data_IF_273504221412
#
_entry.id   IF_273504221412
#
_cell.length_a   1.000
_cell.length_b   1.000
_cell.length_c   1.000
_cell.angle_alpha   90.00
_cell.angle_beta   90.00
_cell.angle_gamma   90.00
#
_symmetry.space_group_name_H-M   'P 1'
#
loop_
_entity.id
_entity.type
_entity.pdbx_description
1 polymer ?
#
# COMPACT_ATOMS: atom_id res chain seq x y z
N UNK A 1 14.42 3.56 6.70
CA UNK A 1 14.73 2.37 7.51
C UNK A 1 13.23 1.31 7.48
N UNK A 2 13.53 0.14 7.76
CA UNK A 2 12.41 -0.44 7.41
C UNK A 2 11.92 -1.26 8.59
N UNK A 3 11.11 -1.53 8.85
CA UNK A 3 10.05 -2.65 10.04
C UNK A 3 8.95 -3.39 9.70
N UNK A 4 9.30 -4.34 10.76
CA UNK A 4 8.14 -5.26 10.19
C UNK A 4 7.60 -6.03 11.36
N UNK A 5 6.19 -5.23 11.62
CA UNK A 5 5.49 -5.71 13.04
C UNK A 5 4.44 -7.49 12.55
N UNK A 6 5.49 -7.95 12.86
CA UNK A 6 4.78 -9.60 12.62
C UNK A 6 3.95 -9.73 13.93
N UNK A 7 2.69 -10.38 13.63
CA UNK A 7 1.54 -10.85 14.82
C UNK A 7 1.09 -9.54 15.34
N UNK A 8 1.04 -8.81 15.10
CA UNK A 8 1.23 -7.13 15.87
C UNK A 8 -0.26 -6.97 16.63
N UNK A 9 -1.10 -7.61 15.93
CA UNK A 9 -2.50 -7.75 16.52
C UNK A 9 -2.80 -5.71 16.28
N UNK A 10 -2.37 -5.05 15.39
CA UNK A 10 -2.43 -3.93 15.70
C UNK A 10 -3.63 -2.84 15.54
N UNK A 11 -4.14 -2.48 16.62
CA UNK A 11 -5.63 -1.69 16.27
C UNK A 11 -5.19 -0.12 16.74
N UNK A 12 -6.16 0.70 16.49
CA UNK A 12 -5.79 1.97 16.14
C UNK A 12 -5.54 2.41 17.82
N UNK A 13 -5.74 1.58 18.75
CA UNK A 13 -5.58 2.07 20.38
C UNK A 13 -4.05 1.94 20.91
N UNK A 14 -3.58 0.51 19.92
CA UNK A 14 -2.39 -0.03 20.66
C UNK A 14 -0.91 0.45 19.67
N UNK A 15 -1.04 1.03 18.56
CA UNK A 15 -0.01 1.23 17.41
C UNK A 15 1.20 2.03 17.61
N UNK A 16 0.80 2.73 18.33
CA UNK A 16 1.56 3.82 18.75
C UNK A 16 2.48 3.40 20.16
N UNK A 17 2.39 2.64 21.03
CA UNK A 17 3.35 1.79 21.46
C UNK A 17 3.70 0.71 21.26
N UNK A 18 3.41 -0.21 20.19
CA UNK A 18 3.88 -0.89 19.44
C UNK A 18 4.71 -0.43 18.62
N UNK A 19 4.83 0.72 18.06
CA UNK A 19 5.83 1.05 17.00
C UNK A 19 6.68 2.32 17.82
N UNK A 20 6.49 2.39 19.17
CA UNK A 20 7.66 3.12 19.98
C UNK A 20 8.66 2.44 20.00
N UNK A 21 8.31 0.68 20.68
CA UNK A 21 8.93 -0.05 20.95
C UNK A 21 10.04 -0.62 19.97
N UNK A 22 9.57 -0.77 18.79
CA UNK A 22 10.20 -1.13 17.56
C UNK A 22 11.38 0.08 16.71
N UNK A 23 10.73 1.27 16.65
CA UNK A 23 11.45 2.17 15.80
C UNK A 23 12.57 2.84 17.20
N UNK A 24 13.78 2.76 16.43
CA UNK A 24 14.66 3.75 17.36
C UNK A 24 14.77 5.10 16.93
N UNK A 25 13.74 6.17 17.33
CA UNK A 25 13.84 7.59 16.84
C UNK A 25 15.58 8.19 17.28
N UNK A 26 16.16 7.99 17.77
CA UNK A 26 17.45 8.61 18.15
C UNK A 26 18.44 8.44 17.16
N UNK A 27 18.13 7.24 15.59
CA UNK A 27 18.82 6.86 14.81
C UNK A 27 18.25 7.83 13.73
N UNK A 28 17.11 8.88 13.76
CA UNK A 28 16.00 9.77 12.97
C UNK A 28 17.26 11.01 13.03
N UNK A 29 17.32 11.88 11.87
CA UNK A 29 17.62 13.13 11.85
C UNK A 29 16.75 14.17 11.89
N UNK A 30 16.83 15.08 13.74
CA UNK A 30 15.29 15.76 14.26
C UNK A 30 15.12 16.80 12.86
N UNK A 31 16.10 17.35 12.09
CA UNK A 31 16.43 18.75 11.16
C UNK A 31 15.62 17.98 9.38
N UNK A 32 15.66 16.74 9.80
CA UNK A 32 15.64 16.44 8.13
C UNK A 32 13.97 15.52 8.17
N UNK A 33 13.23 15.95 6.88
CA UNK A 33 12.01 15.48 7.44
C UNK A 33 11.86 13.53 6.64
N UNK A 34 10.95 13.11 6.93
CA UNK A 34 10.25 11.89 6.19
C UNK A 34 9.37 11.71 5.74
N UNK A 35 9.05 10.37 4.70
CA UNK A 35 7.99 9.91 4.35
C UNK A 35 8.16 8.57 4.91
N UNK A 36 6.03 8.10 5.41
CA UNK A 36 6.18 7.05 5.67
C UNK A 36 5.41 6.23 4.56
N UNK A 37 5.43 5.42 4.79
CA UNK A 37 4.62 4.11 4.17
C UNK A 37 4.74 2.75 5.11
N UNK A 38 3.22 2.23 4.90
CA UNK A 38 2.74 1.72 6.16
C UNK A 38 1.84 0.90 5.00
N UNK A 39 2.03 -0.57 4.73
CA UNK A 39 1.74 -2.04 3.95
C UNK A 39 0.96 -2.88 5.38
N UNK A 40 -0.27 -2.98 4.71
CA UNK A 40 -1.21 -3.94 5.63
C UNK A 40 -1.68 -5.09 4.96
N UNK A 41 -1.91 -6.15 5.74
CA UNK A 41 -2.74 -7.18 4.98
C UNK A 41 -4.13 -6.89 4.66
N UNK A 42 -5.01 -6.62 3.68
CA UNK A 42 -5.58 -6.79 3.18
C UNK A 42 -7.24 -7.96 3.37
N UNK A 43 -7.45 -8.42 4.53
CA UNK A 43 -8.22 -9.60 4.13
C UNK A 43 -9.48 -9.78 3.00
N UNK A 44 -10.32 -8.51 3.41
CA UNK A 44 -11.32 -8.15 3.30
C UNK A 44 -11.17 -8.57 1.73
N UNK A 45 -9.83 -8.30 0.81
CA UNK A 45 -9.52 -8.60 -1.02
C UNK A 45 -9.27 -10.06 -1.30
N UNK A 46 -9.00 -10.92 -0.42
CA UNK A 46 -8.20 -11.89 -0.29
C UNK A 46 -9.70 -13.22 0.11
N UNK A 47 -10.35 -12.81 0.85
CA UNK A 47 -11.33 -13.74 1.39
C UNK A 47 -12.47 -13.57 -0.10
N UNK A 48 -12.33 -12.87 -1.15
CA UNK A 48 -13.19 -12.85 -2.45
C UNK A 48 -14.45 -12.45 -1.80
N UNK A 49 -14.35 -11.16 -0.48
CA UNK A 49 -15.74 -10.87 -0.51
C UNK A 49 -15.87 -9.22 -1.30
N UNK A 50 -15.91 -9.80 -2.34
CA UNK A 50 -16.49 -9.13 -3.29
C UNK A 50 -18.22 -8.37 -2.74
N UNK A 51 -18.31 -8.16 -1.75
CA UNK A 51 -19.49 -8.31 -1.21
C UNK A 51 -20.00 -6.27 -1.69
N UNK A 52 -20.95 -6.49 -2.53
CA UNK A 52 -21.55 -5.19 -2.79
C UNK A 52 -21.85 -3.89 -1.86
N UNK A 53 -21.56 -4.63 -0.41
CA UNK A 53 -21.90 -3.67 0.59
C UNK A 53 -20.59 -3.79 1.25
N UNK A 54 -19.35 -4.40 1.17
CA UNK A 54 -18.39 -3.82 1.38
C UNK A 54 -17.90 -2.95 0.64
N UNK A 55 -17.74 -1.89 1.02
CA UNK A 55 -16.74 -0.82 0.30
C UNK A 55 -15.30 -0.81 0.66
N UNK A 56 -14.44 -0.70 -0.36
CA UNK A 56 -13.06 -1.25 0.06
C UNK A 56 -12.69 0.63 0.07
N UNK A 57 -14.24 1.29 0.82
CA UNK A 57 -13.44 2.96 0.90
C UNK A 57 -12.46 3.12 2.45
N UNK A 58 -11.75 4.11 2.47
CA UNK A 58 -11.48 4.21 3.46
C UNK A 58 -12.25 4.88 4.89
N UNK A 59 -11.79 3.46 5.40
CA UNK A 59 -12.58 3.47 6.69
C UNK A 59 -12.45 4.55 8.06
N UNK A 60 -12.67 5.20 8.99
CA UNK A 60 -12.55 6.43 10.04
C UNK A 60 -11.07 5.42 10.47
N UNK A 61 -10.85 4.59 11.10
CA UNK A 61 -9.78 3.55 11.64
C UNK A 61 -8.57 4.10 11.10
N UNK A 62 -8.86 3.95 9.53
CA UNK A 62 -7.04 4.33 8.81
C UNK A 62 -7.07 5.97 8.54
N UNK A 63 -7.48 6.82 9.02
CA UNK A 63 -7.39 8.09 9.31
C UNK A 63 -6.69 8.02 10.71
N UNK A 64 -7.43 7.67 12.05
CA UNK A 64 -7.12 7.41 13.33
C UNK A 64 -5.47 7.00 13.69
N UNK A 65 -5.04 5.85 12.69
CA UNK A 65 -4.26 4.87 12.39
C UNK A 65 -2.75 6.00 12.20
N UNK A 66 -3.53 6.93 10.70
CA UNK A 66 -2.16 7.55 10.34
C UNK A 66 -2.11 8.78 10.95
N UNK A 67 -3.04 9.52 11.55
CA UNK A 67 -3.16 10.70 12.65
C UNK A 67 -2.21 9.92 13.95
N UNK A 68 -2.80 8.54 14.78
CA UNK A 68 -1.84 8.26 16.33
C UNK A 68 -0.52 8.18 15.67
N UNK A 69 -0.21 7.47 14.47
CA UNK A 69 1.58 7.21 13.89
C UNK A 69 2.13 9.04 13.88
N UNK A 70 1.30 9.92 12.87
CA UNK A 70 2.20 11.27 12.81
C UNK A 70 1.94 11.96 13.86
N UNK A 71 1.31 11.98 15.24
CA UNK A 71 1.67 12.21 16.42
C UNK A 71 2.57 12.08 17.00
N UNK A 72 3.11 10.28 16.70
CA UNK A 72 3.80 9.38 17.88
C UNK A 72 5.40 10.25 16.99
N UNK A 73 5.33 10.22 15.76
CA UNK A 73 6.42 10.99 15.07
C UNK A 73 6.72 12.67 15.57
N UNK A 74 5.95 13.16 15.68
CA UNK A 74 5.94 14.85 15.68
C UNK A 74 6.00 14.69 17.29
N UNK A 75 6.04 14.06 18.72
CA UNK A 75 6.09 14.09 19.92
C UNK A 75 7.82 13.75 19.78
N UNK A 76 8.25 12.79 19.22
CA UNK A 76 9.61 12.55 18.95
C UNK A 76 10.48 13.29 18.28
N UNK A 77 9.92 14.55 17.73
CA UNK A 77 10.05 16.07 17.39
C UNK A 77 10.76 15.43 15.50
N UNK A 78 10.46 14.28 14.85
CA UNK A 78 10.67 14.15 14.10
C UNK A 78 9.12 14.65 12.75
N UNK A 79 9.46 15.31 11.56
CA UNK A 79 8.68 15.77 10.64
C UNK A 79 8.21 14.76 9.78
N UNK A 80 7.24 14.80 9.54
CA UNK A 80 6.87 13.66 8.76
C UNK A 80 6.08 14.38 7.24
N UNK A 81 6.30 14.37 6.17
CA UNK A 81 5.65 15.22 5.26
C UNK A 81 4.56 13.97 4.41
N UNK A 82 5.15 13.06 3.58
CA UNK A 82 3.81 12.28 3.22
C UNK A 82 3.70 11.02 4.09
N UNK A 83 2.78 10.58 4.03
CA UNK A 83 2.28 9.02 4.95
C UNK A 83 1.53 8.39 3.61
N UNK A 84 1.50 7.58 3.41
CA UNK A 84 1.34 6.30 2.31
C UNK A 84 0.87 5.09 3.04
N UNK A 85 -0.52 4.67 3.08
CA UNK A 85 -1.28 3.49 3.92
C UNK A 85 -1.75 2.78 2.64
N UNK A 86 -1.14 1.48 2.46
CA UNK A 86 -1.76 0.35 1.33
C UNK A 86 -2.11 -0.67 1.85
N UNK A 87 -3.15 -1.46 1.12
CA UNK A 87 -3.65 -2.79 1.18
C UNK A 87 -2.68 -3.79 0.67
N UNK A 88 -2.65 -4.83 0.88
CA UNK A 88 -1.67 -6.05 0.12
C UNK A 88 -2.03 -7.57 0.57
N UNK A 89 -2.52 -8.35 -0.63
CA UNK A 89 -2.92 -9.50 -0.14
C UNK A 89 -1.87 -10.82 -0.33
N UNK A 90 -0.60 -10.46 -1.16
CA UNK A 90 0.13 -11.63 -1.46
C UNK A 90 1.76 -11.57 -0.41
N UNK A 91 2.27 -10.66 -0.01
CA UNK A 91 3.63 -10.09 0.41
C UNK A 91 3.51 -10.26 2.13
N UNK A 92 1.95 -10.15 2.21
CA UNK A 92 1.85 -9.75 4.14
C UNK A 92 1.27 -10.68 4.55
N UNK A 93 1.39 -11.35 5.92
CA UNK A 93 0.59 -12.46 6.76
C UNK A 93 -0.68 -11.58 7.37
N UNK A 94 -1.62 -12.33 7.50
CA UNK A 94 -2.55 -11.27 8.44
C UNK A 94 -2.19 -11.15 9.61
N UNK A 95 -2.53 -9.85 9.91
CA UNK A 95 -2.41 -9.07 11.20
C UNK A 95 -1.04 -8.79 11.29
N UNK A 96 -0.05 -8.62 9.83
CA UNK A 96 1.02 -8.04 9.86
C UNK A 96 1.18 -6.21 9.08
N UNK A 97 1.84 -5.32 9.23
CA UNK A 97 1.81 -4.53 9.08
C UNK A 97 3.36 -4.71 8.80
N UNK A 98 4.04 -3.81 7.42
CA UNK A 98 5.00 -3.35 7.23
C UNK A 98 5.39 -1.95 6.99
N UNK A 99 6.19 -1.59 7.59
CA UNK A 99 6.39 0.28 8.02
C UNK A 99 7.96 -0.06 7.66
N UNK A 100 7.62 1.76 6.78
CA UNK A 100 9.09 1.98 6.25
C UNK A 100 9.04 3.18 5.94
N UNK A 101 10.12 3.92 6.73
CA UNK A 101 10.55 5.18 6.90
C UNK A 101 11.63 6.04 6.32
N UNK A 102 11.71 6.90 5.21
CA UNK A 102 12.67 7.00 4.41
C UNK A 102 12.99 8.84 4.78
N UNK A 103 13.93 9.16 4.17
CA UNK A 103 13.96 10.82 3.80
C UNK A 103 13.28 11.36 2.88
N UNK A 104 12.17 12.40 3.14
CA UNK A 104 11.84 12.70 1.77
C UNK A 104 12.68 14.42 1.35
N UNK A 105 12.17 14.68 0.18
CA UNK A 105 12.42 15.75 -0.40
C UNK A 105 11.22 16.46 -0.69
N UNK A 106 10.18 16.04 -0.45
CA UNK A 106 8.93 16.55 -0.91
C UNK A 106 8.84 17.93 0.51
N UNK A 107 7.72 19.24 0.22
CA UNK A 107 8.07 20.38 0.98
C UNK A 107 6.29 20.10 1.68
N UNK A 108 5.46 19.52 0.75
CA UNK A 108 4.04 19.72 1.44
C UNK A 108 3.83 18.60 2.25
N UNK A 109 3.11 18.63 3.33
CA UNK A 109 1.93 17.73 3.47
C UNK A 109 1.30 16.83 2.72
N UNK A 110 1.10 15.11 2.72
CA UNK A 110 0.06 14.85 2.41
C UNK A 110 -0.44 13.65 3.01
N UNK A 111 -1.16 13.21 2.88
CA UNK A 111 -1.93 11.45 2.76
C UNK A 111 -2.27 10.84 1.44
N UNK A 112 -2.15 9.75 1.89
CA UNK A 112 -2.79 9.00 0.36
C UNK A 112 -2.45 7.73 0.61
N UNK A 113 -4.25 7.07 0.58
CA UNK A 113 -4.22 6.09 1.03
C UNK A 113 -4.63 5.14 -0.06
N UNK A 114 -4.33 3.69 -0.50
CA UNK A 114 -4.80 2.71 -1.10
C UNK A 114 -5.63 1.61 -0.72
N UNK A 115 -6.73 1.22 -0.95
CA UNK A 115 -6.78 -0.63 -0.50
C UNK A 115 -6.34 -1.54 -1.15
N UNK A 116 -5.61 -1.19 -2.23
CA UNK A 116 -4.61 -2.12 -2.77
C UNK A 116 -3.57 -2.48 -3.49
N UNK A 117 -2.53 -2.59 -3.28
CA UNK A 117 -0.91 -1.86 -3.73
C UNK A 117 -0.94 -2.64 -4.99
N UNK A 118 -1.34 -3.58 -4.95
CA UNK A 118 -1.20 -4.46 -6.33
C UNK A 118 -1.79 -4.21 -7.27
N UNK A 119 -2.90 -2.60 -7.13
CA UNK A 119 -3.54 -1.94 -8.47
C UNK A 119 -2.28 -1.54 -9.12
N UNK A 120 -1.50 -0.66 -8.30
CA UNK A 120 0.21 0.05 -8.81
C UNK A 120 1.04 -0.71 -9.72
N UNK A 121 1.11 -2.08 -8.82
CA UNK A 121 1.92 -3.06 -9.48
C UNK A 121 1.72 -3.74 -11.08
N UNK A 122 -0.13 -3.53 -11.05
CA UNK A 122 -0.34 -4.02 -11.96
C UNK A 122 -0.62 -2.82 -13.24
N UNK A 123 -0.75 -1.67 -13.30
CA UNK A 123 -0.93 -0.37 -13.48
C UNK A 123 0.76 -0.32 -14.48
N UNK A 124 1.52 -0.18 -13.52
CA UNK A 124 3.23 0.51 -13.69
C UNK A 124 3.60 -1.30 -15.18
N UNK A 125 2.94 -2.19 -14.29
CA UNK A 125 3.17 -3.46 -15.39
C UNK A 125 2.81 -3.42 -16.55
N UNK A 126 1.62 -3.24 -16.51
CA UNK A 126 0.62 -3.54 -17.98
C UNK A 126 1.32 -1.79 -18.94
N UNK A 127 1.54 -0.79 -18.40
CA UNK A 127 1.91 0.65 -18.75
C UNK A 127 3.49 -0.22 -19.92
N UNK A 128 4.45 -0.89 -19.14
CA UNK A 128 5.38 -1.56 -19.82
C UNK A 128 4.86 -2.36 -20.88
N UNK A 129 4.15 -3.30 -20.91
CA UNK A 129 3.91 -4.01 -21.67
C UNK A 129 2.79 -3.29 -23.04
N UNK A 130 2.55 -2.08 -22.42
CA UNK A 130 1.88 -1.30 -23.68
C UNK A 130 3.32 -0.79 -24.11
N UNK A 131 4.08 0.00 -23.85
CA UNK A 131 5.14 0.62 -24.24
C UNK A 131 6.27 -0.44 -24.94
N UNK A 132 5.77 -1.84 -24.92
CA UNK A 132 6.68 -2.78 -25.58
C UNK A 132 6.22 -3.12 -26.84
N UNK A 133 4.59 -3.06 -26.44
CA UNK A 133 3.61 -3.50 -28.02
C UNK A 133 4.02 -2.33 -28.89
N UNK A 134 3.80 -1.00 -28.09
CA UNK A 134 3.88 0.18 -29.08
C UNK A 134 5.02 0.50 -29.66
N UNK A 135 6.21 -0.34 -29.15
CA UNK A 135 7.56 -0.10 -30.10
C UNK A 135 7.90 -1.42 -30.62
N UNK A 136 6.73 -2.20 -31.00
CA UNK A 136 6.62 -3.47 -31.60
C UNK A 136 8.12 -4.52 -31.22
N UNK A 137 8.74 -4.31 -30.11
CA UNK A 137 9.26 -5.40 -29.02
C UNK A 137 8.93 -6.69 -28.70
N UNK A 138 7.66 -6.85 -28.85
CA UNK A 138 6.82 -8.01 -28.41
C UNK A 138 5.84 -8.00 -29.23
N UNK A 139 5.17 -8.74 -29.58
CA UNK A 139 4.13 -9.71 -30.36
C UNK A 139 2.67 -8.96 -29.33
N UNK A 140 1.42 -9.52 -30.30
CA UNK A 140 0.21 -9.16 -29.88
C UNK A 140 -0.27 -10.46 -28.82
N UNK A 141 0.22 -11.77 -29.56
CA UNK A 141 0.18 -13.01 -28.79
C UNK A 141 1.10 -12.87 -27.33
N UNK A 142 2.29 -12.18 -27.67
CA UNK A 142 3.73 -12.14 -26.15
C UNK A 142 2.97 -11.36 -25.42
N UNK A 143 1.75 -10.00 -25.53
CA UNK A 143 1.05 -9.28 -24.79
C UNK A 143 0.27 -9.54 -23.82
N UNK A 144 -0.50 -10.32 -24.82
CA UNK A 144 -2.01 -11.08 -24.09
C UNK A 144 -1.45 -12.21 -23.47
N UNK A 145 -0.31 -12.94 -23.36
CA UNK A 145 -0.16 -13.96 -22.51
C UNK A 145 0.92 -13.16 -21.32
N UNK A 146 1.46 -12.17 -21.00
CA UNK A 146 2.27 -11.66 -20.54
C UNK A 146 1.16 -10.75 -19.49
N UNK A 147 0.17 -10.91 -19.82
CA UNK A 147 -1.14 -10.09 -19.37
C UNK A 147 -1.84 -10.95 -18.49
N UNK A 148 -1.64 -11.87 -19.18
CA UNK A 148 -2.66 -13.17 -18.20
C UNK A 148 -1.82 -13.60 -17.36
N UNK A 149 -0.31 -13.72 -17.23
CA UNK A 149 0.37 -14.16 -15.65
C UNK A 149 0.35 -13.05 -15.28
N UNK A 150 0.39 -12.07 -15.17
CA UNK A 150 0.16 -10.57 -14.72
C UNK A 150 -0.54 -10.56 -13.47
N UNK A 151 -2.07 -11.09 -14.38
CA UNK A 151 -3.48 -11.01 -13.57
C UNK A 151 -3.16 -12.32 -12.77
N UNK A 152 -3.12 -13.14 -13.04
CA UNK A 152 -2.81 -14.69 -12.13
C UNK A 152 -1.66 -14.35 -10.61
N UNK A 153 -0.75 -13.79 -10.91
CA UNK A 153 0.73 -13.26 -9.97
C UNK A 153 -0.11 -12.68 -9.19
N UNK A 154 -0.64 -11.59 -9.24
CA UNK A 154 -1.00 -10.33 -8.96
C UNK A 154 -3.03 -10.96 -7.69
N UNK A 155 -3.21 -12.21 -8.14
CA UNK A 155 -4.56 -12.39 -8.13
C UNK A 155 -5.41 -11.35 -8.19
N UNK A 156 -5.32 -10.76 -9.67
CA UNK A 156 -6.42 -9.94 -10.12
C UNK A 156 -7.43 -10.16 -10.97
N UNK A 157 -8.01 -10.91 -10.71
CA UNK A 157 -9.39 -11.56 -11.69
C UNK A 157 -9.96 -10.23 -12.18
N UNK A 158 -10.51 -10.36 -13.40
CA UNK A 158 -11.28 -9.04 -14.61
C UNK A 158 -13.08 -9.44 -13.10
N UNK A 159 -13.46 -8.74 -12.62
CA UNK A 159 -15.17 -8.95 -12.34
C UNK A 159 -15.82 -8.88 -13.57
N UNK A 160 -16.19 -9.85 -14.35
CA UNK A 160 -16.87 -10.13 -15.58
C UNK A 160 -17.67 -8.66 -16.61
N UNK A 161 -17.79 -7.95 -15.56
CA UNK A 161 -18.63 -6.76 -16.07
C UNK A 161 -18.07 -5.69 -16.06
N UNK A 162 -17.03 -6.09 -16.08
CA UNK A 162 -16.60 -4.39 -17.06
C UNK A 162 -16.37 -4.78 -18.52
N UNK A 163 -16.28 -5.79 -18.82
CA UNK A 163 -16.54 -6.56 -20.22
C UNK A 163 -18.17 -5.60 -20.81
N UNK A 164 -19.26 -5.35 -19.75
CA UNK A 164 -20.15 -4.56 -20.28
C UNK A 164 -20.44 -3.60 -20.52
N UNK A 165 -19.34 -2.33 -19.97
CA UNK A 165 -19.77 -1.04 -20.09
C UNK A 165 -19.20 -0.61 -22.27
N UNK A 166 -18.60 -1.46 -22.44
CA UNK A 166 -18.15 -1.52 -24.04
C UNK A 166 -19.05 -2.07 -25.21
N UNK A 167 -20.54 -2.06 -24.61
CA UNK A 167 -21.35 -2.21 -25.72
C UNK A 167 -22.41 -1.38 -25.96
#
# INVERSE_FOLDING_TARGET
MNYKLFRSNITDLNVADVLSSKIDFSKLDKEQAYDISAEFYNKDLKEEILDENVSYEIKKKHYTFIKCIRDLFEINNIKINKFYLMGTVTELMENEIYFTVLKTNFKSKSNTIWPCKEIFIFEDSKNKLDDLLFSNQISEEDYESNLELLKDELNIYENEEELQYLN
#
